data_IF_590876122598
#
_entry.id   IF_590876122598
#
_cell.length_a   1.000
_cell.length_b   1.000
_cell.length_c   1.000
_cell.angle_alpha   90.00
_cell.angle_beta   90.00
_cell.angle_gamma   90.00
#
_symmetry.space_group_name_H-M   'P 1'
#
loop_
_entity.id
_entity.type
_entity.pdbx_description
1 polymer ?
#
# COMPACT_ATOMS: atom_id res chain seq x y z
N UNK A 1 29.59 41.11 55.43
CA UNK A 1 29.67 41.39 54.08
C UNK A 1 30.41 40.08 53.70
N UNK A 2 29.27 39.82 52.30
CA UNK A 2 29.75 38.48 51.41
C UNK A 2 29.55 36.98 51.70
N UNK A 3 28.47 36.59 51.41
CA UNK A 3 28.65 35.16 50.38
C UNK A 3 27.69 35.35 49.83
N UNK A 4 27.29 35.95 48.28
CA UNK A 4 26.11 35.70 47.84
C UNK A 4 26.18 35.40 46.53
N UNK A 5 27.05 34.25 45.73
CA UNK A 5 27.87 34.41 44.71
C UNK A 5 27.75 32.97 44.11
N UNK A 6 27.06 32.21 44.89
CA UNK A 6 27.14 30.36 44.18
C UNK A 6 26.15 30.02 43.65
N UNK A 7 24.64 30.50 43.44
CA UNK A 7 23.94 30.18 42.95
C UNK A 7 23.86 30.14 41.02
N UNK A 8 24.50 30.43 40.77
CA UNK A 8 24.50 30.67 39.02
C UNK A 8 25.22 30.17 38.02
N UNK A 9 24.97 29.13 38.41
CA UNK A 9 24.98 27.20 37.53
C UNK A 9 23.66 27.45 36.35
N UNK A 10 23.90 28.42 35.43
CA UNK A 10 23.03 28.60 34.35
C UNK A 10 22.48 26.99 33.55
N UNK A 11 21.48 26.75 33.97
CA UNK A 11 20.60 25.21 33.57
C UNK A 11 20.65 25.63 32.19
N UNK A 12 21.85 25.14 31.47
CA UNK A 12 21.78 24.93 29.89
C UNK A 12 20.26 24.74 29.52
N UNK A 13 19.86 25.21 28.72
CA UNK A 13 18.43 24.72 27.91
C UNK A 13 18.41 23.62 27.00
N UNK A 14 18.61 22.76 27.32
CA UNK A 14 18.45 21.45 26.46
C UNK A 14 17.98 21.66 25.03
N UNK A 15 18.58 21.74 23.82
CA UNK A 15 17.71 22.41 22.35
C UNK A 15 17.17 20.84 22.13
N UNK A 16 17.08 19.65 22.89
CA UNK A 16 15.93 18.43 22.18
C UNK A 16 14.68 18.67 22.15
N UNK A 17 14.01 19.58 23.10
CA UNK A 17 12.65 19.45 23.27
C UNK A 17 11.85 20.35 22.22
N UNK A 18 12.76 21.32 21.33
CA UNK A 18 12.34 22.41 20.13
C UNK A 18 12.16 21.29 18.95
N UNK A 19 12.91 20.13 18.75
CA UNK A 19 13.24 19.30 17.85
C UNK A 19 12.39 18.24 17.71
N UNK A 20 11.90 17.34 18.94
CA UNK A 20 10.30 16.72 19.03
C UNK A 20 9.17 17.44 19.29
N UNK A 21 9.12 18.89 19.37
CA UNK A 21 8.18 19.31 19.08
C UNK A 21 7.97 19.55 17.32
N UNK A 22 9.38 20.02 16.77
CA UNK A 22 9.04 20.23 15.71
C UNK A 22 9.01 18.80 14.33
N UNK A 23 8.99 18.20 15.09
CA UNK A 23 8.46 16.29 14.31
C UNK A 23 7.17 16.13 14.16
N UNK A 24 6.39 16.77 15.08
CA UNK A 24 5.02 16.72 14.95
C UNK A 24 4.30 17.72 14.11
N UNK A 25 4.89 18.88 13.74
CA UNK A 25 3.95 19.54 12.47
C UNK A 25 4.42 18.64 11.23
N UNK A 26 5.88 18.12 11.20
CA UNK A 26 5.86 17.64 9.37
C UNK A 26 5.04 16.63 9.81
N UNK A 27 4.61 15.89 10.57
CA UNK A 27 3.78 14.54 10.54
C UNK A 27 2.33 14.80 9.95
N UNK A 28 2.04 16.26 10.53
CA UNK A 28 0.61 16.37 9.97
C UNK A 28 -0.13 16.57 8.58
N UNK A 29 1.32 17.23 7.70
CA UNK A 29 1.03 17.62 6.52
C UNK A 29 1.01 16.11 5.63
N UNK A 30 1.98 14.68 6.26
CA UNK A 30 2.16 13.70 5.67
C UNK A 30 1.07 12.67 6.00
N UNK A 31 0.47 13.02 6.64
CA UNK A 31 -0.87 12.44 7.49
C UNK A 31 -2.17 12.76 6.65
N UNK A 32 -1.86 13.70 6.12
CA UNK A 32 -3.09 14.72 4.96
C UNK A 32 -2.92 14.11 3.45
N UNK A 33 -1.74 14.24 3.57
CA UNK A 33 -0.90 13.58 2.09
C UNK A 33 -1.41 11.72 1.59
N UNK A 34 -1.19 11.21 2.91
CA UNK A 34 -1.39 9.87 3.02
C UNK A 34 -3.39 9.47 2.84
N UNK A 35 -3.86 10.45 3.79
CA UNK A 35 -5.23 9.77 3.51
C UNK A 35 -5.51 10.50 2.21
N UNK A 36 -5.29 11.38 1.59
CA UNK A 36 -5.76 11.25 0.27
C UNK A 36 -5.13 10.38 -0.66
N UNK A 37 -3.85 10.27 -0.76
CA UNK A 37 -3.75 8.94 -1.48
C UNK A 37 -4.19 7.60 -1.13
N UNK A 38 -4.46 7.16 -0.24
CA UNK A 38 -5.66 5.77 -0.26
C UNK A 38 -6.93 6.25 -0.72
N UNK A 39 -7.65 7.37 -0.56
CA UNK A 39 -8.61 7.99 -1.21
C UNK A 39 -8.52 7.64 -2.61
N UNK A 40 -7.40 8.37 -3.05
CA UNK A 40 -7.35 8.43 -4.65
C UNK A 40 -7.00 6.86 -5.01
N UNK A 41 -6.52 6.05 -4.22
CA UNK A 41 -5.96 4.96 -4.47
C UNK A 41 -7.48 3.75 -4.80
N UNK A 42 -8.05 3.78 -3.63
CA UNK A 42 -9.05 2.96 -3.25
C UNK A 42 -10.03 3.38 -4.97
N UNK A 43 -10.16 4.07 -5.27
CA UNK A 43 -11.42 4.93 -6.41
C UNK A 43 -10.56 4.42 -7.67
N UNK A 44 -8.92 4.27 -7.76
CA UNK A 44 -8.20 3.70 -9.00
C UNK A 44 -8.66 2.26 -9.24
N UNK A 45 -8.13 1.80 -7.74
CA UNK A 45 -8.44 0.17 -7.90
C UNK A 45 -9.78 -0.41 -8.44
N UNK A 46 -11.05 0.49 -7.72
CA UNK A 46 -12.51 0.25 -8.27
C UNK A 46 -12.78 0.13 -9.85
N UNK A 47 -11.98 1.36 -10.64
CA UNK A 47 -12.00 1.45 -12.05
C UNK A 47 -11.44 -0.01 -12.55
N UNK A 48 -9.76 -0.30 -12.18
CA UNK A 48 -9.25 -1.93 -12.79
C UNK A 48 -10.25 -2.51 -12.52
N UNK A 49 -10.62 -2.87 -11.41
CA UNK A 49 -11.13 -4.02 -11.25
C UNK A 49 -12.40 -4.42 -12.13
N UNK A 50 -13.53 -3.11 -12.33
CA UNK A 50 -14.44 -2.96 -12.98
C UNK A 50 -13.49 -3.72 -14.85
N UNK A 51 -12.99 -3.06 -14.93
CA UNK A 51 -12.29 -3.08 -16.40
C UNK A 51 -11.85 -4.45 -16.94
N UNK A 52 -11.28 -5.16 -15.58
CA UNK A 52 -10.53 -6.35 -15.40
C UNK A 52 -11.64 -7.46 -15.55
N UNK A 53 -12.82 -7.45 -14.72
CA UNK A 53 -13.74 -8.08 -14.38
C UNK A 53 -14.67 -8.17 -15.94
N UNK A 54 -14.90 -6.90 -16.82
CA UNK A 54 -15.70 -6.81 -17.85
C UNK A 54 -14.53 -7.31 -19.12
N UNK A 55 -13.26 -7.41 -19.28
CA UNK A 55 -12.57 -8.00 -20.07
C UNK A 55 -12.40 -9.31 -19.81
N UNK A 56 -12.33 -9.97 -18.19
CA UNK A 56 -12.97 -11.48 -18.20
C UNK A 56 -14.45 -12.14 -18.73
N UNK A 57 -15.22 -11.08 -18.54
CA UNK A 57 -16.34 -11.72 -19.51
C UNK A 57 -16.95 -11.66 -20.80
N UNK A 58 -15.59 -11.31 -21.30
CA UNK A 58 -15.54 -11.27 -23.11
C UNK A 58 -15.00 -10.16 -24.02
N UNK A 59 -15.41 -8.99 -23.20
CA UNK A 59 -15.43 -7.76 -23.61
C UNK A 59 -14.49 -7.17 -24.83
N UNK A 60 -14.37 -6.99 -25.25
CA UNK A 60 -13.26 -6.77 -26.66
C UNK A 60 -12.46 -5.63 -26.46
N UNK A 61 -13.44 -4.38 -25.85
CA UNK A 61 -12.84 -2.98 -25.94
C UNK A 61 -11.95 -2.93 -24.44
N UNK A 62 -12.84 -3.88 -23.28
CA UNK A 62 -11.61 -3.93 -22.35
C UNK A 62 -10.93 -4.79 -22.17
N UNK A 63 -10.67 -5.99 -22.97
CA UNK A 63 -9.55 -6.57 -23.08
C UNK A 63 -8.29 -6.01 -23.84
N UNK A 64 -8.76 -4.85 -24.58
CA UNK A 64 -7.08 -3.83 -25.36
C UNK A 64 -6.87 -3.12 -24.29
N UNK A 65 -7.42 -2.74 -23.27
CA UNK A 65 -7.13 -2.21 -22.04
C UNK A 65 -6.31 -2.78 -21.05
N UNK A 66 -6.92 -3.85 -20.95
CA UNK A 66 -5.80 -5.25 -20.05
C UNK A 66 -5.02 -5.49 -21.10
N UNK A 67 -4.79 -5.88 -22.14
CA UNK A 67 -3.57 -6.31 -22.70
C UNK A 67 -2.74 -5.02 -23.22
N UNK A 68 -3.09 -3.78 -23.27
CA UNK A 68 -2.09 -2.96 -23.33
C UNK A 68 -1.48 -2.56 -21.45
N UNK A 69 -2.31 -2.73 -20.55
CA UNK A 69 -1.74 -2.46 -19.51
C UNK A 69 -0.70 -3.41 -19.00
N UNK A 70 -0.67 -4.92 -19.39
CA UNK A 70 -0.28 -6.02 -18.63
C UNK A 70 0.91 -6.30 -20.05
N UNK A 71 0.97 -5.92 -21.33
CA UNK A 71 1.92 -6.28 -22.08
C UNK A 71 3.08 -4.57 -22.20
N UNK A 72 4.75 -5.35 -21.98
CA UNK A 72 5.71 -4.55 -21.78
C UNK A 72 5.82 -3.61 -23.46
N UNK A 73 6.04 -2.39 -23.39
CA UNK A 73 6.50 -2.38 -25.11
C UNK A 73 7.41 -2.83 -25.82
N UNK A 74 6.51 -3.31 -26.75
CA UNK A 74 7.90 -4.55 -27.94
C UNK A 74 7.18 -5.87 -27.59
N UNK A 75 6.22 -6.15 -26.87
CA UNK A 75 5.25 -7.59 -27.00
C UNK A 75 4.48 -7.35 -28.55
N UNK A 76 4.98 -8.76 -29.01
CA UNK A 76 3.50 -9.03 -30.30
C UNK A 76 2.13 -9.38 -29.73
N UNK A 77 1.36 -8.53 -30.04
CA UNK A 77 0.01 -8.48 -29.69
C UNK A 77 -0.48 -10.49 -30.24
N UNK A 78 -1.04 -11.04 -29.62
CA UNK A 78 -1.87 -12.11 -29.68
C UNK A 78 -2.47 -11.48 -30.95
N UNK A 79 -2.65 -11.73 -32.03
CA UNK A 79 -3.37 -11.75 -32.97
C UNK A 79 -5.07 -12.46 -32.84
N UNK A 80 -5.09 -13.49 -31.99
CA UNK A 80 -6.35 -14.11 -32.36
C UNK A 80 -6.29 -14.48 -30.50
N UNK A 81 -8.05 -14.46 -29.94
CA UNK A 81 -8.60 -14.76 -29.15
C UNK A 81 -7.91 -16.40 -28.69
N UNK A 82 -7.34 -16.64 -27.87
CA UNK A 82 -6.42 -17.79 -27.87
C UNK A 82 -5.92 -17.92 -26.44
N UNK A 83 -5.53 -18.97 -25.53
CA UNK A 83 -5.04 -19.04 -24.30
C UNK A 83 -3.92 -17.88 -23.85
N UNK A 84 -2.87 -17.60 -24.54
CA UNK A 84 -2.27 -16.67 -24.07
C UNK A 84 -2.90 -15.11 -24.02
N UNK A 85 -4.22 -14.82 -24.58
CA UNK A 85 -5.66 -13.78 -24.34
C UNK A 85 -6.13 -14.25 -22.40
N UNK A 86 -6.33 -15.16 -22.42
CA UNK A 86 -6.92 -15.51 -21.07
C UNK A 86 -5.65 -15.72 -20.28
N UNK A 87 -4.95 -16.31 -20.30
CA UNK A 87 -3.45 -16.15 -19.24
C UNK A 87 -3.17 -14.28 -18.39
N UNK A 88 -3.28 -13.70 -19.95
CA UNK A 88 -2.68 -12.39 -19.94
C UNK A 88 -3.78 -11.27 -18.85
N UNK A 89 -5.41 -11.74 -18.88
CA UNK A 89 -6.47 -10.95 -18.30
C UNK A 89 -6.49 -11.93 -16.71
N UNK A 90 -5.94 -13.26 -16.52
CA UNK A 90 -5.83 -13.85 -15.61
C UNK A 90 -4.90 -13.30 -14.63
N UNK A 91 -3.64 -13.05 -15.70
CA UNK A 91 -2.58 -11.94 -14.95
C UNK A 91 -2.82 -11.23 -14.15
N UNK A 92 -3.83 -10.36 -15.10
CA UNK A 92 -3.77 -8.75 -14.59
C UNK A 92 -4.82 -9.17 -13.24
N UNK A 93 -5.74 -9.97 -12.78
CA UNK A 93 -6.09 -10.12 -12.20
C UNK A 93 -5.83 -10.43 -10.86
N UNK A 94 -5.05 -11.24 -10.47
CA UNK A 94 -4.09 -11.28 -10.15
C UNK A 94 -3.13 -10.44 -9.59
N UNK A 95 -2.78 -10.02 -10.43
CA UNK A 95 -1.99 -8.42 -9.59
C UNK A 95 -2.58 -7.57 -8.56
N UNK A 96 -3.68 -7.10 -9.30
CA UNK A 96 -5.22 -6.38 -8.72
C UNK A 96 -5.67 -7.25 -7.75
N UNK A 97 -5.31 -8.32 -7.34
CA UNK A 97 -6.28 -9.01 -6.36
C UNK A 97 -5.04 -9.16 -5.01
N UNK A 98 -3.67 -8.70 -6.01
CA UNK A 98 -2.59 -8.82 -4.58
C UNK A 98 -2.38 -7.36 -4.06
N UNK A 99 -2.61 -6.67 -4.83
CA UNK A 99 -2.64 -4.88 -4.77
C UNK A 99 -3.67 -4.99 -3.60
N UNK A 100 -4.78 -5.63 -3.41
CA UNK A 100 -6.08 -5.31 -2.88
C UNK A 100 -5.86 -5.48 -1.22
N UNK A 101 -4.62 -6.90 -1.07
CA UNK A 101 -4.60 -7.46 -0.10
C UNK A 101 -3.50 -6.70 0.78
N UNK A 102 -2.84 -5.58 0.51
CA UNK A 102 -1.71 -5.35 0.57
C UNK A 102 -2.68 -3.49 1.15
N UNK A 103 -3.62 -3.19 -0.08
CA UNK A 103 -3.94 -1.83 0.67
C UNK A 103 -5.00 -2.03 1.88
N UNK A 104 -5.54 -3.10 2.04
CA UNK A 104 -6.15 -3.77 3.55
C UNK A 104 -5.33 -3.55 4.48
N UNK A 105 -3.72 -4.33 4.51
CA UNK A 105 -2.98 -3.85 5.42
C UNK A 105 -2.88 -2.70 5.80
N UNK A 106 -2.49 -1.57 4.73
CA UNK A 106 -1.70 -0.53 5.10
C UNK A 106 -2.84 0.33 5.47
N UNK A 107 -4.52 0.28 5.44
CA UNK A 107 -5.71 1.00 6.02
C UNK A 107 -5.82 0.56 6.97
N UNK A 108 -5.40 -0.88 7.48
CA UNK A 108 -5.60 -1.45 9.14
C UNK A 108 -4.38 -1.20 10.08
N UNK A 109 -3.31 -1.04 8.94
CA UNK A 109 -2.14 -0.37 10.24
C UNK A 109 -1.38 1.17 10.42
N UNK A 110 -2.74 1.55 9.50
CA UNK A 110 -2.78 2.97 9.80
C UNK A 110 -3.86 3.55 10.83
N UNK A 111 -5.02 2.23 10.59
CA UNK A 111 -6.31 2.72 11.87
C UNK A 111 -5.44 2.46 13.18
N UNK A 112 -4.35 1.45 12.87
CA UNK A 112 -3.75 1.19 14.75
C UNK A 112 -2.55 1.75 14.91
N UNK A 113 -1.88 2.59 14.06
CA UNK A 113 -1.46 3.35 14.57
C UNK A 113 -1.73 5.09 14.42
N UNK A 114 -2.95 5.43 14.10
CA UNK A 114 -3.73 7.03 14.15
C UNK A 114 -4.81 7.05 14.75
N UNK A 115 -6.19 5.98 14.84
CA UNK A 115 -6.55 6.40 15.06
C UNK A 115 -6.94 5.43 16.68
N UNK A 116 -6.76 3.98 16.85
CA UNK A 116 -6.47 3.90 18.11
C UNK A 116 -5.60 4.34 18.79
N UNK A 117 -4.45 5.42 18.87
CA UNK A 117 -3.35 6.30 19.78
C UNK A 117 -4.18 7.30 20.06
N UNK A 118 -5.36 7.96 19.47
CA UNK A 118 -6.01 8.98 19.62
C UNK A 118 -7.07 8.65 21.17
N UNK A 119 -6.89 7.41 22.08
CA UNK A 119 -7.59 7.53 23.18
C UNK A 119 -8.94 7.58 23.31
N UNK A 120 -9.65 7.06 21.97
CA UNK A 120 -11.33 6.89 22.82
C UNK A 120 -11.89 6.14 23.95
N UNK A 121 -10.85 6.48 24.84
CA UNK A 121 -11.16 5.84 26.43
C UNK A 121 -12.51 5.56 26.69
N UNK A 122 -13.00 5.17 26.40
CA UNK A 122 -14.84 4.79 26.97
C UNK A 122 -16.01 4.48 25.73
N UNK A 123 -15.61 4.30 24.78
CA UNK A 123 -17.18 4.14 23.63
C UNK A 123 -17.37 2.40 23.64
N UNK A 124 -18.82 2.41 23.82
CA UNK A 124 -18.81 0.84 23.52
C UNK A 124 -18.83 0.01 22.47
N UNK A 125 -18.36 0.59 21.14
CA UNK A 125 -18.66 0.59 19.50
C UNK A 125 -17.09 0.12 19.40
N UNK A 126 -16.24 -0.61 20.24
CA UNK A 126 -14.86 -0.83 19.98
C UNK A 126 -15.64 -2.30 19.15
N UNK A 127 -15.36 -2.98 17.84
CA UNK A 127 -15.85 -4.11 17.41
C UNK A 127 -14.47 -4.93 17.89
N UNK A 128 -14.62 -6.12 18.29
CA UNK A 128 -14.26 -7.04 18.87
C UNK A 128 -12.93 -7.72 18.12
N UNK A 129 -13.16 -7.38 16.62
CA UNK A 129 -12.40 -8.17 15.31
C UNK A 129 -10.87 -6.80 15.45
N UNK A 130 -10.65 -6.27 16.02
CA UNK A 130 -9.47 -5.10 15.73
C UNK A 130 -8.73 -5.30 17.27
N UNK A 131 -8.88 -5.68 18.20
CA UNK A 131 -8.31 -6.28 19.67
C UNK A 131 -6.62 -7.18 18.97
N UNK A 132 -7.07 -8.19 17.91
CA UNK A 132 -6.80 -9.63 17.73
C UNK A 132 -6.01 -9.50 16.14
N UNK A 133 -5.92 -8.20 15.94
CA UNK A 133 -5.17 -8.25 14.65
C UNK A 133 -3.32 -7.78 15.06
N UNK A 134 -2.62 -9.00 15.19
CA UNK A 134 -1.45 -9.11 15.75
C UNK A 134 -1.16 -8.61 14.74
N UNK A 135 0.14 -7.61 15.21
CA UNK A 135 1.01 -7.07 14.17
C UNK A 135 2.32 -7.71 12.91
N UNK A 136 2.23 -8.88 14.15
CA UNK A 136 3.76 -9.72 13.52
C UNK A 136 2.84 -10.79 12.54
N UNK A 137 1.51 -10.61 12.38
CA UNK A 137 1.00 -11.78 12.25
C UNK A 137 0.53 -10.91 9.89
N UNK A 138 0.12 -9.69 10.55
CA UNK A 138 0.23 -8.70 9.75
C UNK A 138 1.57 -8.57 8.88
N UNK A 139 3.03 -8.28 9.02
CA UNK A 139 3.94 -7.96 8.73
C UNK A 139 4.75 -8.99 7.78
N UNK A 140 3.97 -10.01 8.59
CA UNK A 140 4.52 -12.03 7.67
C UNK A 140 3.44 -11.75 6.22
N UNK A 141 2.17 -11.45 6.79
CA UNK A 141 1.30 -11.54 5.30
C UNK A 141 1.92 -10.53 4.41
N UNK A 142 2.48 -9.40 4.63
CA UNK A 142 2.50 -8.33 4.13
C UNK A 142 3.86 -8.71 3.06
N UNK A 143 5.05 -9.71 3.78
CA UNK A 143 6.36 -10.13 3.38
C UNK A 143 6.20 -11.22 2.35
N UNK A 144 5.03 -11.80 2.43
CA UNK A 144 4.50 -13.31 2.17
C UNK A 144 4.29 -12.67 0.38
N UNK A 145 2.89 -11.91 1.02
CA UNK A 145 2.19 -10.91 -0.35
C UNK A 145 3.80 -10.53 -1.35
N UNK A 146 4.33 -9.39 -1.00
CA UNK A 146 5.41 -8.92 -1.46
C UNK A 146 6.48 -10.09 -2.36
N UNK A 147 6.58 -10.86 -2.01
CA UNK A 147 7.61 -12.02 -2.22
C UNK A 147 6.65 -12.90 -3.61
N UNK A 148 5.71 -12.77 -3.00
CA UNK A 148 4.42 -13.53 -4.16
C UNK A 148 4.53 -12.41 -5.71
N UNK A 149 4.15 -11.60 -5.36
CA UNK A 149 4.06 -10.18 -6.75
C UNK A 149 5.22 -10.31 -7.01
N UNK A 150 6.54 -10.12 -6.55
CA UNK A 150 7.97 -9.77 -7.17
C UNK A 150 8.18 -11.72 -8.19
N UNK A 151 7.64 -12.96 -7.48
CA UNK A 151 7.97 -13.67 -8.09
C UNK A 151 7.09 -13.84 -9.04
N UNK A 152 5.79 -13.44 -9.30
CA UNK A 152 4.97 -13.58 -10.57
C UNK A 152 5.57 -12.64 -11.38
N UNK A 153 5.57 -11.41 -11.02
CA UNK A 153 6.42 -10.22 -12.20
C UNK A 153 8.02 -11.12 -12.55
N UNK A 154 8.80 -11.54 -12.00
CA UNK A 154 9.51 -12.29 -11.66
C UNK A 154 9.62 -13.69 -13.40
N UNK A 155 8.54 -14.40 -13.21
CA UNK A 155 8.22 -15.74 -13.96
C UNK A 155 7.40 -15.04 -15.71
N UNK A 156 6.90 -13.84 -15.03
CA UNK A 156 6.63 -13.45 -16.66
C UNK A 156 7.63 -13.04 -17.27
N UNK A 157 8.36 -12.35 -16.95
CA UNK A 157 9.66 -11.45 -17.07
C UNK A 157 10.53 -12.90 -17.90
N UNK A 158 10.93 -14.22 -17.58
CA UNK A 158 11.88 -15.32 -17.36
C UNK A 158 10.95 -15.72 -18.76
N UNK A 159 9.62 -16.06 -19.12
CA UNK A 159 8.68 -16.56 -19.84
C UNK A 159 9.19 -15.83 -21.50
N UNK A 160 8.91 -14.67 -21.23
CA UNK A 160 8.73 -13.75 -21.92
C UNK A 160 10.09 -13.50 -22.65
N UNK A 161 11.03 -13.88 -22.03
CA UNK A 161 12.69 -13.43 -22.48
C UNK A 161 12.31 -15.05 -23.28
N UNK A 162 12.58 -16.30 -23.04
CA UNK A 162 12.38 -17.61 -23.38
C UNK A 162 11.63 -17.59 -24.75
N UNK A 163 10.86 -16.79 -25.24
CA UNK A 163 9.68 -16.56 -26.38
C UNK A 163 10.90 -15.89 -27.13
N UNK A 164 11.64 -15.19 -27.11
CA UNK A 164 12.71 -14.25 -28.11
C UNK A 164 13.75 -14.78 -28.47
N UNK A 165 14.70 -15.80 -27.80
CA UNK A 165 15.30 -16.88 -28.57
C UNK A 165 14.64 -17.84 -29.17
#
# INVERSE_FOLDING_TARGET
MTISSEQRALRSLRPLPNLIFASRWLQLPLYLGLIVAQTVYVWLFWQELYFLLLAAMGNSEALNHVIEAVTAEGVKRPTKLDETVIMLVVLGLIDVVMISNLLIMVIVGGYETFVSRLRLEGHPDQPEWLSHVNASVLKVKLATAIIGISSIHLLKTFINAAVYD
#
